data_IF_290367037241
#
_entry.id   IF_290367037241
#
_cell.length_a   1.000
_cell.length_b   1.000
_cell.length_c   1.000
_cell.angle_alpha   90.00
_cell.angle_beta   90.00
_cell.angle_gamma   90.00
#
_symmetry.space_group_name_H-M   'P 1'
#
loop_
_entity.id
_entity.type
_entity.pdbx_description
1 polymer ?
#
# COMPACT_ATOMS: atom_id res chain seq x y z
N UNK A 1 8.88 -24.27 -18.07
CA UNK A 1 7.56 -23.92 -17.17
C UNK A 1 6.78 -23.61 -18.32
N UNK A 2 6.76 -22.68 -19.13
CA UNK A 2 6.36 -21.81 -20.27
C UNK A 2 5.40 -22.59 -20.94
N UNK A 3 5.99 -23.79 -21.65
CA UNK A 3 5.34 -24.75 -22.22
C UNK A 3 4.22 -25.36 -21.95
N UNK A 4 4.88 -26.46 -20.69
CA UNK A 4 3.90 -26.77 -20.01
C UNK A 4 2.32 -26.54 -19.58
N UNK A 5 2.71 -24.83 -19.30
CA UNK A 5 1.08 -23.87 -18.82
C UNK A 5 0.82 -23.54 -20.43
N UNK A 6 1.36 -23.42 -21.10
CA UNK A 6 0.49 -23.40 -22.85
C UNK A 6 0.26 -24.81 -22.78
N UNK A 7 0.47 -25.75 -22.33
CA UNK A 7 0.30 -27.27 -23.08
C UNK A 7 -1.29 -27.43 -22.36
N UNK A 8 -1.38 -27.35 -21.01
CA UNK A 8 -2.64 -27.11 -19.83
C UNK A 8 -3.83 -26.13 -20.24
N UNK A 9 -3.46 -24.94 -20.76
CA UNK A 9 -4.40 -24.06 -21.44
C UNK A 9 -4.80 -24.72 -22.63
N UNK A 10 -4.08 -25.00 -23.72
CA UNK A 10 -4.58 -25.33 -25.02
C UNK A 10 -5.54 -26.99 -24.39
N UNK A 11 -4.97 -27.62 -23.81
CA UNK A 11 -5.70 -29.38 -23.23
C UNK A 11 -7.31 -28.58 -22.67
N UNK A 12 -7.09 -27.42 -21.84
CA UNK A 12 -8.47 -26.74 -21.19
C UNK A 12 -9.52 -26.10 -22.02
N UNK A 13 -9.16 -25.79 -23.14
CA UNK A 13 -9.61 -25.17 -24.26
C UNK A 13 -9.97 -26.45 -25.71
N UNK A 14 -9.43 -27.57 -25.23
CA UNK A 14 -9.28 -27.92 -26.14
C UNK A 14 -8.62 -27.63 -27.77
N UNK A 15 -8.05 -27.03 -27.86
CA UNK A 15 -7.02 -26.10 -29.31
C UNK A 15 -6.07 -26.97 -29.49
N UNK A 16 -6.40 -27.48 -31.14
CA UNK A 16 -5.12 -28.18 -31.13
C UNK A 16 -4.36 -27.68 -31.98
N UNK A 17 -2.86 -27.77 -31.85
CA UNK A 17 -1.49 -27.35 -32.49
C UNK A 17 -1.76 -26.46 -34.23
N UNK A 18 -2.31 -27.47 -34.42
CA UNK A 18 -3.10 -26.87 -36.19
C UNK A 18 -4.02 -25.92 -35.99
N UNK A 19 -4.80 -26.06 -35.11
CA UNK A 19 -5.73 -24.65 -35.13
C UNK A 19 -4.77 -23.59 -34.82
N UNK A 20 -4.17 -23.43 -33.57
CA UNK A 20 -3.46 -22.40 -33.17
C UNK A 20 -2.39 -21.99 -33.89
N UNK A 21 -1.61 -22.66 -35.19
CA UNK A 21 -0.83 -22.31 -35.96
C UNK A 21 -1.70 -21.48 -36.89
N UNK A 22 -3.13 -22.00 -37.09
CA UNK A 22 -3.54 -21.23 -38.19
C UNK A 22 -3.60 -20.16 -37.71
N UNK A 23 -4.84 -19.14 -36.78
CA UNK A 23 -4.81 -18.63 -35.59
C UNK A 23 -3.63 -17.33 -35.57
N UNK A 24 -1.89 -17.99 -35.31
CA UNK A 24 -1.03 -17.01 -35.26
C UNK A 24 -0.31 -17.03 -35.79
N UNK A 25 -0.16 -17.85 -37.12
CA UNK A 25 0.46 -17.80 -38.03
C UNK A 25 1.56 -18.27 -37.91
N UNK A 26 1.72 -18.99 -36.50
CA UNK A 26 3.14 -19.87 -36.25
C UNK A 26 3.01 -21.36 -36.50
N UNK A 27 3.95 -21.86 -37.23
CA UNK A 27 4.38 -23.34 -37.44
C UNK A 27 3.55 -24.62 -36.48
N UNK A 28 3.68 -25.85 -36.56
CA UNK A 28 2.82 -26.69 -35.72
C UNK A 28 3.84 -27.13 -35.43
N UNK A 29 5.00 -27.10 -35.88
CA UNK A 29 6.30 -27.55 -35.69
C UNK A 29 7.00 -27.38 -34.21
N UNK A 30 6.91 -25.49 -34.66
CA UNK A 30 7.45 -24.34 -33.56
C UNK A 30 6.39 -24.78 -32.00
N UNK A 31 5.47 -24.56 -32.70
CA UNK A 31 4.25 -24.64 -31.17
C UNK A 31 4.83 -26.16 -30.41
N UNK A 32 5.22 -27.02 -31.24
CA UNK A 32 5.31 -28.22 -30.80
C UNK A 32 6.73 -28.24 -29.52
N UNK A 33 7.53 -27.55 -29.99
CA UNK A 33 8.92 -27.36 -30.06
C UNK A 33 8.41 -26.30 -28.39
N UNK A 34 7.76 -25.33 -28.75
CA UNK A 34 7.80 -24.79 -27.30
C UNK A 34 7.07 -25.50 -26.10
N UNK A 35 5.76 -26.55 -26.19
CA UNK A 35 5.30 -27.01 -25.24
C UNK A 35 6.03 -28.17 -24.90
N UNK A 36 7.26 -28.59 -25.51
CA UNK A 36 8.17 -29.53 -25.27
C UNK A 36 9.20 -28.71 -24.41
N UNK A 37 9.08 -27.17 -24.20
CA UNK A 37 10.45 -26.21 -23.60
C UNK A 37 11.57 -26.84 -24.35
N UNK A 38 11.41 -26.82 -25.39
CA UNK A 38 12.66 -26.73 -26.53
C UNK A 38 13.18 -25.84 -26.98
N UNK A 39 12.13 -24.52 -27.25
CA UNK A 39 12.07 -23.16 -27.80
C UNK A 39 11.46 -22.35 -26.86
N UNK A 40 11.73 -20.81 -26.88
CA UNK A 40 11.28 -20.36 -26.31
C UNK A 40 10.59 -19.48 -27.32
N UNK A 41 9.00 -18.59 -27.05
CA UNK A 41 8.50 -17.56 -28.44
C UNK A 41 9.45 -16.12 -28.17
N UNK A 42 9.79 -15.44 -29.23
CA UNK A 42 10.14 -14.42 -29.13
C UNK A 42 8.55 -13.70 -28.89
N UNK A 43 8.45 -12.07 -28.26
CA UNK A 43 7.62 -11.52 -27.93
C UNK A 43 6.65 -11.44 -28.88
N UNK A 44 6.76 -11.24 -29.96
CA UNK A 44 5.74 -11.14 -30.85
C UNK A 44 4.90 -12.32 -31.79
N UNK A 45 5.77 -12.95 -31.22
CA UNK A 45 4.92 -14.76 -31.14
C UNK A 45 4.07 -15.05 -29.77
N UNK A 46 4.84 -14.22 -28.88
CA UNK A 46 3.59 -14.31 -27.36
C UNK A 46 2.56 -14.09 -27.93
N UNK A 47 2.64 -12.68 -28.09
CA UNK A 47 1.40 -11.70 -28.16
C UNK A 47 0.12 -11.97 -29.20
N UNK A 48 0.83 -13.01 -30.26
CA UNK A 48 -0.13 -13.43 -30.67
C UNK A 48 -0.33 -14.74 -30.57
N UNK A 49 0.05 -15.73 -29.90
CA UNK A 49 -0.49 -16.45 -28.99
C UNK A 49 -1.32 -16.32 -28.01
N UNK A 50 -1.15 -15.17 -27.09
CA UNK A 50 -2.34 -14.65 -26.31
C UNK A 50 -3.21 -13.98 -26.53
N UNK A 51 -2.95 -13.23 -27.64
CA UNK A 51 -4.20 -12.49 -28.17
C UNK A 51 -5.04 -13.45 -29.22
N UNK A 52 -5.12 -14.55 -29.19
CA UNK A 52 -5.48 -15.84 -30.57
C UNK A 52 -6.31 -16.51 -29.15
N UNK A 53 -5.93 -16.76 -27.79
CA UNK A 53 -6.38 -17.97 -27.39
C UNK A 53 -7.50 -16.83 -26.26
N UNK A 54 -9.05 -17.97 -26.46
CA UNK A 54 -9.50 -17.72 -24.68
C UNK A 54 -9.46 -17.28 -24.19
N UNK A 55 -8.20 -16.67 -23.45
CA UNK A 55 -7.76 -16.75 -21.97
C UNK A 55 -8.81 -15.44 -21.07
N UNK A 56 -8.76 -15.91 -20.23
CA UNK A 56 -8.85 -14.94 -18.76
C UNK A 56 -8.04 -14.32 -18.40
N UNK A 57 -8.15 -13.10 -18.12
CA UNK A 57 -7.57 -11.83 -17.76
C UNK A 57 -6.00 -12.48 -16.72
N UNK A 58 -6.51 -13.69 -15.77
CA UNK A 58 -5.62 -13.65 -14.91
C UNK A 58 -4.78 -14.43 -16.02
N UNK A 59 -4.98 -15.86 -16.82
CA UNK A 59 -4.46 -17.07 -17.39
C UNK A 59 -2.99 -16.25 -18.02
N UNK A 60 -4.05 -15.10 -18.60
CA UNK A 60 -2.89 -13.99 -20.02
C UNK A 60 -1.67 -13.82 -19.00
N UNK A 61 -2.09 -13.08 -17.74
CA UNK A 61 -0.64 -13.09 -16.92
C UNK A 61 0.04 -13.73 -16.51
N UNK A 62 -0.62 -15.01 -16.43
CA UNK A 62 0.32 -16.10 -15.78
C UNK A 62 0.82 -16.24 -16.69
N UNK A 63 0.77 -16.70 -18.15
CA UNK A 63 1.37 -17.17 -19.06
C UNK A 63 2.44 -16.28 -19.87
N UNK A 64 2.52 -15.12 -19.55
CA UNK A 64 3.04 -13.97 -20.03
C UNK A 64 4.27 -13.55 -18.77
N UNK A 65 4.29 -14.01 -17.65
CA UNK A 65 5.36 -13.21 -16.17
C UNK A 65 5.62 -15.36 -16.31
N UNK A 66 5.23 -15.89 -16.99
CA UNK A 66 5.90 -17.47 -17.04
C UNK A 66 7.27 -17.54 -18.46
N UNK A 67 6.81 -17.07 -19.51
CA UNK A 67 7.46 -16.53 -20.62
C UNK A 67 8.42 -15.59 -20.24
N UNK A 68 8.32 -14.55 -18.91
CA UNK A 68 9.16 -13.22 -18.72
C UNK A 68 10.21 -14.03 -18.00
N UNK A 69 9.76 -15.04 -16.75
CA UNK A 69 10.82 -15.49 -16.37
C UNK A 69 12.55 -16.59 -17.05
N UNK A 70 11.18 -17.16 -17.95
CA UNK A 70 11.76 -17.98 -19.04
C UNK A 70 12.97 -17.47 -20.14
N UNK A 71 12.34 -15.69 -20.36
CA UNK A 71 13.45 -15.27 -21.37
C UNK A 71 14.60 -14.29 -20.28
N UNK A 72 14.30 -14.00 -19.14
CA UNK A 72 15.07 -13.25 -17.89
C UNK A 72 16.32 -14.11 -17.57
N UNK A 73 17.37 -13.02 -17.30
CA UNK A 73 18.35 -13.65 -16.60
C UNK A 73 18.45 -14.51 -15.20
N UNK A 74 18.68 -15.49 -15.06
CA UNK A 74 18.71 -16.27 -13.71
C UNK A 74 18.84 -15.13 -12.48
N UNK A 75 20.33 -14.66 -12.48
CA UNK A 75 20.01 -13.74 -11.31
C UNK A 75 19.24 -12.43 -11.29
N UNK A 76 18.48 -12.28 -12.63
CA UNK A 76 17.08 -11.22 -12.28
C UNK A 76 16.07 -11.93 -11.86
N UNK A 77 15.59 -13.35 -12.44
CA UNK A 77 14.95 -14.20 -11.67
C UNK A 77 14.68 -14.20 -10.59
N UNK A 78 16.00 -14.87 -9.63
CA UNK A 78 16.24 -15.00 -8.17
C UNK A 78 15.88 -13.66 -7.60
N UNK A 79 16.67 -12.15 -7.94
CA UNK A 79 16.18 -11.10 -6.89
C UNK A 79 14.55 -10.60 -7.22
N UNK A 80 13.88 -10.81 -8.43
CA UNK A 80 12.35 -11.32 -8.72
C UNK A 80 11.62 -12.10 -7.38
N UNK A 81 12.11 -13.11 -7.19
CA UNK A 81 11.20 -14.44 -6.52
C UNK A 81 12.06 -13.96 -5.17
N UNK A 82 12.66 -13.47 -4.66
CA UNK A 82 13.50 -12.45 -3.10
C UNK A 82 12.45 -11.93 -3.24
N UNK A 83 12.23 -10.55 -4.13
CA UNK A 83 11.59 -9.69 -3.62
C UNK A 83 9.76 -9.99 -3.62
N UNK A 84 9.65 -10.79 -4.10
CA UNK A 84 7.97 -11.22 -4.47
C UNK A 84 8.06 -12.22 -3.04
N UNK A 85 8.62 -12.98 -2.69
CA UNK A 85 8.59 -13.38 -0.95
C UNK A 85 8.68 -12.52 -0.11
N UNK A 86 9.57 -11.46 -0.28
CA UNK A 86 9.42 -10.50 0.99
C UNK A 86 8.16 -9.78 1.33
N UNK A 87 7.78 -9.40 -0.31
CA UNK A 87 6.40 -8.72 -0.49
C UNK A 87 5.28 -9.48 0.18
N UNK A 88 5.30 -11.12 -0.14
CA UNK A 88 3.82 -11.95 0.00
C UNK A 88 3.96 -11.85 1.92
N UNK A 89 5.72 -11.95 2.40
CA UNK A 89 5.91 -12.51 3.87
C UNK A 89 5.25 -10.76 4.72
N UNK A 90 5.32 -10.16 4.06
CA UNK A 90 4.97 -8.43 4.22
C UNK A 90 3.77 -8.44 4.45
N UNK A 91 2.61 -9.01 3.17
CA UNK A 91 1.47 -9.14 3.05
C UNK A 91 0.79 -9.92 4.57
N UNK A 92 1.53 -10.97 4.23
CA UNK A 92 1.34 -12.61 5.47
C UNK A 92 1.10 -11.25 7.16
N UNK A 93 2.54 -10.70 7.02
CA UNK A 93 2.41 -9.81 8.27
C UNK A 93 1.48 -8.72 8.81
N UNK A 94 0.65 -8.29 7.45
CA UNK A 94 -0.28 -7.15 7.63
C UNK A 94 -1.27 -7.73 7.45
N UNK A 95 -1.35 -9.28 7.30
CA UNK A 95 -3.18 -9.49 7.24
C UNK A 95 -3.41 -10.30 5.99
N UNK A 96 -2.53 -10.93 5.01
CA UNK A 96 -2.62 -11.32 3.93
C UNK A 96 -3.27 -10.46 2.73
N UNK A 97 -3.45 -11.32 1.49
CA UNK A 97 -3.48 -10.82 0.20
C UNK A 97 -5.41 -10.81 0.14
N UNK A 98 -5.93 -10.03 0.71
CA UNK A 98 -7.29 -9.87 0.21
C UNK A 98 -8.06 -8.38 -0.78
N UNK A 99 -8.12 -8.64 -1.45
CA UNK A 99 -8.95 -7.54 -2.80
C UNK A 99 -10.30 -7.88 -2.15
N UNK A 100 -10.52 -8.39 -1.82
CA UNK A 100 -11.92 -8.71 -0.30
C UNK A 100 -12.23 -8.02 0.84
N UNK A 101 -11.38 -7.62 1.45
CA UNK A 101 -11.14 -6.77 2.55
C UNK A 101 -11.58 -5.45 3.39
N UNK A 102 -11.41 -4.49 1.69
CA UNK A 102 -10.83 -3.53 1.64
C UNK A 102 -11.76 -2.58 1.92
N UNK A 103 -13.00 -2.90 2.63
CA UNK A 103 -14.14 -1.72 2.79
C UNK A 103 -14.34 -1.91 4.52
N UNK A 104 -14.69 -2.89 4.50
CA UNK A 104 -15.69 -2.96 5.91
C UNK A 104 -14.84 -2.98 6.90
N UNK A 105 -13.51 -3.36 6.82
CA UNK A 105 -12.54 -3.63 8.55
C UNK A 105 -11.75 -2.08 8.52
N UNK A 106 -11.71 -1.61 7.36
CA UNK A 106 -11.05 -0.09 6.88
C UNK A 106 -11.68 0.59 7.84
N UNK A 107 -13.22 0.86 7.26
CA UNK A 107 -14.84 1.50 8.03
C UNK A 107 -14.98 1.24 9.26
N UNK A 108 -14.20 0.30 9.87
CA UNK A 108 -14.68 -0.85 11.07
C UNK A 108 -13.02 0.27 11.79
N UNK A 109 -12.20 0.20 11.19
CA UNK A 109 -11.16 0.61 11.82
C UNK A 109 -11.44 2.10 12.04
N UNK A 110 -11.66 2.87 10.82
CA UNK A 110 -12.11 4.24 11.12
C UNK A 110 -12.99 4.89 11.36
N UNK A 111 -14.66 4.05 11.78
CA UNK A 111 -15.34 4.18 12.43
C UNK A 111 -14.60 4.12 13.99
N UNK A 112 -13.96 3.17 14.51
CA UNK A 112 -13.15 3.41 15.54
C UNK A 112 -12.30 4.75 16.07
N UNK A 113 -11.41 5.11 14.76
CA UNK A 113 -10.74 5.93 15.26
C UNK A 113 -11.49 7.34 15.59
N UNK A 114 -12.37 7.35 14.34
CA UNK A 114 -13.53 8.72 14.32
C UNK A 114 -14.07 8.85 15.58
N UNK A 115 -14.62 7.41 16.71
CA UNK A 115 -15.36 7.45 17.36
C UNK A 115 -14.41 7.72 18.65
N UNK A 116 -12.86 7.60 18.54
CA UNK A 116 -12.16 8.02 19.58
C UNK A 116 -11.69 9.77 19.68
N UNK A 117 -11.33 10.22 18.13
CA UNK A 117 -11.76 11.55 17.90
C UNK A 117 -12.72 12.43 18.63
N UNK A 118 -13.71 11.70 18.29
CA UNK A 118 -15.47 12.40 18.74
C UNK A 118 -15.40 12.48 19.98
N UNK A 119 -15.18 11.25 21.48
CA UNK A 119 -14.97 10.91 22.33
C UNK A 119 -13.59 11.92 23.10
N UNK A 120 -12.68 12.31 22.16
CA UNK A 120 -11.79 13.33 22.51
C UNK A 120 -11.98 14.77 22.28
N UNK A 121 -12.83 14.94 20.94
CA UNK A 121 -13.56 16.41 20.77
C UNK A 121 -14.30 16.61 21.94
N UNK A 122 -14.91 16.22 22.30
CA UNK A 122 -16.30 16.23 23.37
C UNK A 122 -15.93 16.16 24.83
N UNK A 123 -14.70 15.11 24.81
CA UNK A 123 -13.71 15.79 25.83
C UNK A 123 -13.39 17.09 26.03
N UNK A 124 -12.30 17.66 24.99
CA UNK A 124 -12.03 18.81 24.71
C UNK A 124 -12.51 19.46 24.51
N UNK A 125 -13.89 19.94 24.03
CA UNK A 125 -14.90 20.62 24.24
C UNK A 125 -15.64 21.21 25.83
N UNK A 126 -15.72 20.34 26.67
CA UNK A 126 -15.95 20.78 27.90
C UNK A 126 -14.89 21.13 28.60
N UNK A 127 -13.84 20.91 28.18
CA UNK A 127 -12.51 22.25 28.57
C UNK A 127 -12.49 23.52 27.67
N UNK A 128 -12.73 23.31 26.82
CA UNK A 128 -13.17 24.88 26.46
C UNK A 128 -14.16 25.55 26.65
N UNK A 129 -15.39 25.47 26.93
CA UNK A 129 -16.36 25.49 27.58
C UNK A 129 -16.46 25.96 29.35
N UNK A 130 -15.45 25.05 29.82
CA UNK A 130 -15.14 26.02 31.21
C UNK A 130 -13.86 26.65 31.17
N UNK A 131 -12.87 26.66 30.17
CA UNK A 131 -11.91 27.84 29.97
C UNK A 131 -12.80 29.38 29.06
N UNK A 132 -13.82 29.06 28.11
CA UNK A 132 -14.41 30.69 27.73
C UNK A 132 -15.44 31.08 28.78
N UNK A 133 -15.51 30.22 30.37
CA UNK A 133 -16.29 31.04 31.35
C UNK A 133 -15.34 31.78 31.81
N UNK A 134 -14.50 31.81 31.88
CA UNK A 134 -13.19 32.70 32.93
C UNK A 134 -13.38 33.86 31.67
N UNK A 135 -12.70 34.79 32.77
CA UNK A 135 -12.45 36.40 31.59
C UNK A 135 -11.40 36.02 30.80
N UNK A 136 -11.04 37.69 30.12
CA UNK A 136 -10.07 37.22 29.21
C UNK A 136 -8.42 37.37 30.01
N UNK A 137 -9.07 38.37 30.87
CA UNK A 137 -7.63 38.12 32.38
C UNK A 137 -7.10 36.61 32.89
N UNK A 138 -8.64 36.31 33.36
CA UNK A 138 -8.22 35.14 34.08
C UNK A 138 -7.90 34.19 32.78
N UNK A 139 -8.37 33.96 31.71
CA UNK A 139 -7.54 33.13 30.93
C UNK A 139 -6.16 33.10 30.50
N UNK A 140 -6.08 34.58 30.23
CA UNK A 140 -4.40 34.80 30.47
C UNK A 140 -3.71 34.50 31.51
N UNK A 141 -3.95 34.78 32.50
CA UNK A 141 -3.58 34.14 33.56
C UNK A 141 -3.52 32.91 33.69
N UNK A 142 -4.34 32.01 33.43
CA UNK A 142 -4.57 30.17 33.79
C UNK A 142 -3.36 29.53 32.61
N UNK A 143 -3.41 30.64 31.29
CA UNK A 143 -1.92 29.72 30.12
C UNK A 143 -0.96 30.40 30.58
N UNK A 144 -0.45 31.18 31.08
CA UNK A 144 0.79 31.77 31.69
C UNK A 144 1.19 30.45 32.78
N UNK A 145 0.23 30.36 33.71
CA UNK A 145 0.57 29.40 34.98
C UNK A 145 0.74 27.74 34.25
N UNK A 146 0.05 27.25 33.17
CA UNK A 146 0.26 25.95 32.67
C UNK A 146 1.33 25.90 31.78
N UNK A 147 1.77 27.15 30.91
CA UNK A 147 3.20 27.15 30.51
C UNK A 147 4.64 26.86 31.77
N UNK A 148 4.44 27.98 33.32
CA UNK A 148 4.89 28.08 34.00
C UNK A 148 5.41 26.41 34.28
N UNK A 149 4.36 25.64 34.42
CA UNK A 149 3.90 24.20 35.24
C UNK A 149 4.73 23.39 34.03
N UNK A 150 4.42 23.49 33.20
CA UNK A 150 5.36 22.65 31.79
C UNK A 150 6.81 22.85 31.69
N UNK A 151 6.94 24.06 31.82
CA UNK A 151 8.82 24.73 32.04
C UNK A 151 9.51 24.15 33.06
N UNK A 152 9.08 24.41 34.48
CA UNK A 152 9.63 23.37 35.56
C UNK A 152 9.44 21.81 35.19
N UNK A 153 8.30 21.23 35.01
CA UNK A 153 8.46 19.44 34.63
C UNK A 153 9.35 19.14 33.51
N UNK A 154 9.64 19.84 32.57
CA UNK A 154 10.15 19.47 31.38
C UNK A 154 12.07 19.56 32.00
N UNK A 155 12.16 20.73 33.08
CA UNK A 155 13.37 21.20 33.60
C UNK A 155 13.52 20.10 34.38
N UNK A 156 12.95 19.58 35.57
CA UNK A 156 12.86 18.10 36.38
C UNK A 156 13.32 17.02 35.67
N UNK A 157 12.57 16.85 34.31
CA UNK A 157 12.49 15.65 33.75
C UNK A 157 13.93 15.68 32.82
N UNK A 158 14.58 16.87 32.80
CA UNK A 158 16.08 16.88 32.40
C UNK A 158 15.96 17.29 30.36
N UNK A 159 14.35 17.22 30.02
CA UNK A 159 14.03 17.74 28.57
C UNK A 159 14.01 18.76 28.14
N UNK A 160 14.34 19.86 29.15
CA UNK A 160 14.09 21.27 28.74
C UNK A 160 14.38 21.48 27.40
N UNK A 161 15.92 21.47 27.13
CA UNK A 161 16.77 21.91 26.06
C UNK A 161 15.85 21.77 24.47
N UNK A 162 15.49 19.91 24.50
CA UNK A 162 14.81 19.86 23.35
C UNK A 162 13.46 20.13 23.09
N UNK A 163 13.12 21.09 24.15
CA UNK A 163 11.31 21.72 23.95
C UNK A 163 11.68 23.10 23.84
N UNK A 164 12.44 23.92 23.99
CA UNK A 164 13.08 25.16 24.20
C UNK A 164 12.15 25.87 23.15
N UNK A 165 12.23 25.62 21.80
CA UNK A 165 11.85 26.23 20.45
C UNK A 165 10.64 26.51 20.63
N UNK A 166 9.90 25.31 21.48
CA UNK A 166 7.95 25.21 21.31
C UNK A 166 7.87 25.88 22.46
N UNK A 167 8.44 25.92 23.50
CA UNK A 167 8.03 26.63 24.52
C UNK A 167 8.27 28.09 24.28
N UNK A 168 9.07 28.96 23.99
CA UNK A 168 9.32 29.82 23.40
C UNK A 168 8.30 30.33 22.40
N UNK A 169 8.18 29.70 21.72
CA UNK A 169 7.04 30.15 19.93
C UNK A 169 5.74 30.16 21.24
N UNK A 170 5.50 29.23 22.06
CA UNK A 170 3.92 29.70 22.64
C UNK A 170 4.05 31.09 23.32
N UNK A 171 5.21 31.13 24.04
CA UNK A 171 5.03 32.76 24.98
C UNK A 171 5.21 33.56 24.29
N UNK A 172 5.40 33.37 22.88
CA UNK A 172 5.78 34.47 21.84
C UNK A 172 4.34 34.71 21.47
N UNK A 173 3.45 33.57 20.93
CA UNK A 173 1.84 33.43 20.78
C UNK A 173 0.52 34.59 21.46
N UNK A 174 1.45 34.18 23.27
CA UNK A 174 1.01 34.93 24.27
C UNK A 174 1.00 36.66 24.56
N UNK A 175 2.42 36.93 23.91
CA UNK A 175 2.32 38.34 23.86
C UNK A 175 1.90 38.94 23.04
N UNK A 176 1.86 38.61 21.93
CA UNK A 176 1.25 39.33 20.81
C UNK A 176 0.16 38.55 21.11
N UNK A 177 -0.98 39.72 20.96
CA UNK A 177 -2.57 39.75 20.84
C UNK A 177 -3.05 38.75 19.95
N UNK A 178 -3.74 37.39 20.30
CA UNK A 178 -3.63 35.91 19.75
C UNK A 178 -4.83 37.23 18.18
N UNK A 179 -4.46 36.97 16.86
CA UNK A 179 -5.33 37.19 15.92
C UNK A 179 -5.99 36.14 15.09
N UNK A 180 -7.02 35.94 15.85
CA UNK A 180 -7.82 34.64 15.06
C UNK A 180 -8.21 35.05 14.25
N UNK A 181 -7.36 34.68 13.16
CA UNK A 181 -7.74 34.69 11.61
C UNK A 181 -9.31 33.62 11.45
N UNK A 182 -10.07 33.85 11.55
CA UNK A 182 -11.42 33.18 10.52
C UNK A 182 -11.42 33.24 9.29
#
# INVERSE_FOLDING_TARGET
>A
MFGEQLTEILEKYKIKNRKLALLTGITEGFISDIKRGRSVPRKDNLIAILDNLPLTKEEREHLYEEWEREVSPDTFVKKYDELSNKYRLLLNAAGGEEEGRTKIEIQRINEKYIEKIEAEKEKYKIYYELFMLLDEDERKFTIKQIISNIEFNLRTAGKYEENKEEIDFLKDCLKHEIEYEF
#
